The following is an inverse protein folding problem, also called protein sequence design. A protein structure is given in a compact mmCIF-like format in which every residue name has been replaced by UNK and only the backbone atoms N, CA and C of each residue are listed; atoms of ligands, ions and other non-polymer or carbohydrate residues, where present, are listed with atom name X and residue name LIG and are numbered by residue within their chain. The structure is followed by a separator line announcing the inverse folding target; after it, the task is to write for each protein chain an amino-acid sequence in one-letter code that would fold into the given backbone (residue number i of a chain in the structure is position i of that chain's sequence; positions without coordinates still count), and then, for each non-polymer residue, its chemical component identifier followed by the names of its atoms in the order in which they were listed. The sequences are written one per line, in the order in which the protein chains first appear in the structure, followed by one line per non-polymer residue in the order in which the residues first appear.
data_IF_564658662333
#
_entry.id   IF_564658662333
#
_cell.length_a   1.000
_cell.length_b   1.000
_cell.length_c   1.000
_cell.angle_alpha   90.00
_cell.angle_beta   90.00
_cell.angle_gamma   90.00
#
_symmetry.space_group_name_H-M   'P 1'
#
loop_
_entity.id
_entity.type
_entity.pdbx_description
1 polymer ?
#
# COMPACT_ATOMS: atom_id res chain seq x y z
N UNK A 1 31.67 36.69 30.63
CA UNK A 1 31.34 35.21 30.55
C UNK A 1 30.73 34.90 28.81
N UNK A 2 31.16 34.30 28.25
CA UNK A 2 30.65 34.16 26.77
C UNK A 2 30.81 32.93 26.90
N UNK A 3 29.14 32.18 27.61
CA UNK A 3 28.61 30.96 27.05
C UNK A 3 28.58 31.18 25.29
N UNK A 4 29.26 29.98 24.65
CA UNK A 4 29.51 29.65 23.05
C UNK A 4 27.83 28.42 23.23
N UNK A 5 27.09 29.09 22.30
CA UNK A 5 26.05 28.26 21.65
C UNK A 5 26.12 26.58 21.19
N UNK A 6 27.60 26.54 21.03
CA UNK A 6 27.79 25.68 20.24
C UNK A 6 28.15 24.33 20.69
N UNK A 7 26.22 23.74 21.04
CA UNK A 7 26.48 22.22 21.40
C UNK A 7 25.31 21.40 21.66
N UNK A 8 24.45 22.16 21.35
CA UNK A 8 22.84 21.42 20.65
C UNK A 8 23.33 21.07 19.15
N UNK A 9 23.18 21.34 18.43
CA UNK A 9 23.49 21.06 17.13
C UNK A 9 24.04 19.69 16.72
N UNK A 10 25.11 19.25 17.93
CA UNK A 10 25.60 17.97 17.31
C UNK A 10 25.08 16.75 17.99
N UNK A 11 23.54 17.30 18.64
CA UNK A 11 22.91 16.07 19.32
C UNK A 11 22.01 15.39 18.95
N UNK A 12 22.08 16.20 17.26
CA UNK A 12 20.54 16.17 16.41
C UNK A 12 20.47 15.08 15.35
N UNK A 13 22.27 14.89 15.38
CA UNK A 13 22.39 14.29 13.96
C UNK A 13 22.25 12.64 14.03
N UNK A 14 22.38 11.87 15.18
CA UNK A 14 22.12 10.60 15.91
C UNK A 14 21.21 9.52 16.57
N UNK A 15 19.92 10.03 15.96
CA UNK A 15 19.29 9.40 15.32
C UNK A 15 18.68 9.03 14.22
N UNK A 16 19.86 8.22 13.53
CA UNK A 16 19.77 7.76 12.44
C UNK A 16 18.39 6.95 12.02
N UNK A 17 17.81 7.34 10.94
CA UNK A 17 17.09 6.39 10.30
C UNK A 17 16.96 5.32 10.79
N UNK A 18 16.39 5.23 11.55
CA UNK A 18 15.20 3.51 12.05
C UNK A 18 14.62 3.72 10.96
N UNK A 19 14.91 3.14 9.41
CA UNK A 19 13.91 1.93 8.34
C UNK A 19 13.82 1.04 9.13
N UNK A 20 12.79 0.36 9.86
CA UNK A 20 12.25 -0.81 9.58
C UNK A 20 12.42 -1.59 8.01
N UNK A 21 13.36 -1.56 7.56
CA UNK A 21 12.71 -2.41 6.02
C UNK A 21 12.52 -3.86 6.67
N UNK A 22 11.50 -4.31 7.73
CA UNK A 22 11.44 -5.32 7.27
C UNK A 22 10.72 -5.71 5.87
N UNK A 23 11.36 -6.23 5.18
CA UNK A 23 11.21 -6.54 3.20
C UNK A 23 9.42 -6.03 3.36
N UNK A 24 9.30 -4.66 2.72
CA UNK A 24 7.86 -4.41 2.43
C UNK A 24 7.98 -4.78 1.21
N UNK A 25 6.46 -6.06 0.98
CA UNK A 25 6.79 -6.84 0.19
C UNK A 25 5.01 -6.44 -0.50
N UNK A 26 4.29 -7.21 -1.34
CA UNK A 26 2.96 -7.34 -1.81
C UNK A 26 2.66 -8.65 -2.75
N UNK A 27 1.51 -9.15 -2.65
CA UNK A 27 1.63 -10.32 -3.57
C UNK A 27 -0.01 -10.31 -3.89
N UNK A 28 -0.23 -10.49 -4.88
CA UNK A 28 -1.80 -10.72 -5.55
C UNK A 28 -2.59 -11.85 -5.22
N UNK A 29 -3.28 -11.81 -4.86
CA UNK A 29 -4.02 -13.02 -3.78
C UNK A 29 -5.14 -13.93 -5.13
N UNK A 30 -6.15 -12.96 -5.26
CA UNK A 30 -7.22 -13.29 -6.34
C UNK A 30 -8.16 -12.37 -6.58
N UNK A 31 -8.76 -12.64 -8.08
CA UNK A 31 -9.48 -12.15 -8.46
C UNK A 31 -10.76 -13.36 -8.61
N UNK A 32 -12.34 -12.56 -8.82
CA UNK A 32 -13.74 -13.17 -8.83
C UNK A 32 -14.79 -12.55 -9.28
N UNK A 33 -15.81 -13.06 -9.65
CA UNK A 33 -16.69 -12.24 -10.36
C UNK A 33 -17.98 -11.71 -8.96
N UNK A 34 -17.98 -10.23 -8.92
CA UNK A 34 -18.45 -9.78 -7.86
C UNK A 34 -19.76 -8.73 -8.14
N UNK A 35 -21.12 -10.13 -8.76
CA UNK A 35 -22.27 -9.10 -9.22
C UNK A 35 -21.55 -8.64 -10.73
N UNK A 36 -21.98 -7.56 -11.02
CA UNK A 36 -21.32 -6.88 -12.71
C UNK A 36 -20.49 -6.34 -12.61
N UNK A 37 -19.49 -6.62 -11.34
CA UNK A 37 -18.08 -6.02 -10.75
C UNK A 37 -17.21 -7.26 -11.12
N UNK A 38 -15.67 -6.82 -10.91
CA UNK A 38 -14.84 -7.55 -10.58
C UNK A 38 -13.78 -7.17 -9.27
N UNK A 39 -14.34 -8.69 -8.24
CA UNK A 39 -13.47 -8.17 -6.87
C UNK A 39 -11.77 -8.84 -7.05
N UNK A 40 -10.99 -7.95 -6.65
CA UNK A 40 -9.64 -7.78 -6.28
C UNK A 40 -8.91 -8.38 -4.39
N UNK A 41 -8.05 -8.78 -5.04
CA UNK A 41 -7.50 -8.93 -3.73
C UNK A 41 -5.74 -9.14 -3.05
N UNK A 42 -5.31 -8.43 -2.40
CA UNK A 42 -4.06 -9.07 -2.37
C UNK A 42 -3.15 -8.65 -0.95
N UNK A 43 -2.62 -9.12 -1.11
CA UNK A 43 -1.83 -8.94 0.51
C UNK A 43 -0.37 -7.66 0.35
N UNK A 44 -0.53 -7.42 2.01
CA UNK A 44 1.13 -6.49 1.70
C UNK A 44 1.67 -6.52 3.20
N UNK A 45 3.07 -6.14 3.10
CA UNK A 45 3.23 -5.90 4.60
C UNK A 45 4.27 -4.69 4.58
N UNK A 46 4.27 -4.26 5.38
CA UNK A 46 5.20 -3.00 5.61
C UNK A 46 4.49 -1.38 4.94
N UNK A 47 3.51 -1.21 4.19
CA UNK A 47 2.69 -0.31 3.45
C UNK A 47 1.82 -0.31 4.28
N UNK A 48 1.39 1.49 4.57
CA UNK A 48 0.30 1.73 5.32
C UNK A 48 -0.43 1.25 5.93
N UNK A 49 -0.02 -0.04 6.72
CA UNK A 49 -0.46 -0.75 7.76
C UNK A 49 -1.00 0.20 8.69
N UNK A 50 -0.88 1.17 9.24
CA UNK A 50 -1.47 1.77 9.92
C UNK A 50 -2.38 2.78 9.62
N UNK A 51 -2.98 2.90 8.38
CA UNK A 51 -3.70 3.53 7.62
C UNK A 51 -4.56 2.79 7.04
N UNK A 52 -4.82 1.18 7.67
CA UNK A 52 -5.57 0.10 7.14
C UNK A 52 -6.15 0.26 5.45
N UNK A 53 -4.46 0.55 4.80
CA UNK A 53 -4.36 0.53 3.33
C UNK A 53 -5.26 1.74 2.25
N UNK A 54 -5.59 2.65 3.19
CA UNK A 54 -6.11 3.63 3.03
C UNK A 54 -5.00 4.87 1.40
N UNK A 55 -3.41 4.39 1.54
CA UNK A 55 -2.98 4.67 0.96
C UNK A 55 -2.76 3.79 -0.87
N UNK A 56 -3.60 2.91 -0.61
CA UNK A 56 -3.64 2.24 -1.79
C UNK A 56 -5.00 2.42 -2.51
N UNK A 57 -6.31 2.85 -1.16
CA UNK A 57 -7.73 3.25 -1.88
C UNK A 57 -7.12 4.63 -2.38
N UNK A 58 -6.31 5.48 -1.95
CA UNK A 58 -6.47 6.69 -2.79
C UNK A 58 -5.52 6.61 -3.77
N UNK A 59 -4.96 5.50 -4.31
CA UNK A 59 -3.85 5.64 -5.55
C UNK A 59 -5.24 5.11 -6.44
N UNK A 60 -5.67 3.90 -6.27
CA UNK A 60 -6.81 3.55 -7.00
C UNK A 60 -7.96 4.39 -7.47
N UNK A 61 -8.41 5.45 -6.39
CA UNK A 61 -9.20 6.63 -6.71
C UNK A 61 -8.65 7.53 -7.80
N UNK A 62 -7.37 8.00 -7.02
CA UNK A 62 -6.74 8.46 -8.34
C UNK A 62 -6.39 8.50 -9.90
N UNK A 63 -6.25 6.85 -10.03
CA UNK A 63 -6.41 6.47 -11.30
C UNK A 63 -8.03 6.39 -12.09
N UNK A 64 -8.86 6.93 -11.31
CA UNK A 64 -10.09 6.90 -12.02
C UNK A 64 -11.33 5.68 -11.52
N UNK A 65 -10.11 4.77 -10.76
CA UNK A 65 -11.25 3.52 -10.11
C UNK A 65 -12.46 3.51 -9.26
N UNK A 66 -13.78 3.32 -9.86
CA UNK A 66 -14.72 3.25 -9.10
C UNK A 66 -14.45 2.10 -7.95
N UNK A 67 -14.40 2.24 -6.68
CA UNK A 67 -13.92 1.72 -5.91
C UNK A 67 -15.28 0.89 -4.44
N UNK A 68 -15.66 -0.11 -5.12
CA UNK A 68 -16.78 -0.19 -4.13
C UNK A 68 -16.20 -1.88 -3.10
N UNK A 69 -16.84 -2.17 -1.95
CA UNK A 69 -16.67 -2.87 -0.93
C UNK A 69 -15.22 -3.05 -0.52
N UNK A 70 -14.49 -1.90 -0.30
CA UNK A 70 -13.40 -1.71 0.19
C UNK A 70 -13.09 -2.69 1.81
N UNK A 71 -12.41 -3.39 1.65
CA UNK A 71 -11.68 -3.93 3.36
C UNK A 71 -10.78 -4.39 3.11
N UNK A 72 -10.38 -3.92 4.48
CA UNK A 72 -8.76 -4.17 4.61
C UNK A 72 -8.54 -5.04 6.23
N UNK A 73 -7.81 -5.54 6.29
CA UNK A 73 -7.56 -6.35 7.62
C UNK A 73 -6.24 -6.75 8.28
N UNK A 74 -5.54 -6.98 9.09
CA UNK A 74 -4.95 -7.90 9.19
C UNK A 74 -4.90 -9.70 9.70
N UNK A 75 -3.94 -10.11 8.71
CA UNK A 75 -3.77 -11.44 8.61
C UNK A 75 -3.33 -11.96 10.05
N UNK A 76 -2.63 -11.55 10.88
CA UNK A 76 -1.98 -12.14 12.36
C UNK A 76 -1.00 -12.64 11.88
N UNK A 77 -0.02 -12.75 10.81
CA UNK A 77 1.45 -13.16 10.13
C UNK A 77 1.91 -12.32 9.90
N UNK A 78 1.70 -10.83 10.05
CA UNK A 78 2.66 -9.80 9.76
C UNK A 78 2.27 -9.43 8.45
N UNK A 79 1.32 -9.91 7.62
CA UNK A 79 0.71 -9.41 6.59
C UNK A 79 -1.18 -8.94 6.76
N UNK A 80 -0.93 -7.60 6.31
CA UNK A 80 -2.50 -6.94 5.70
C UNK A 80 -3.24 -7.97 4.51
N UNK A 81 -4.55 -7.66 4.24
CA UNK A 81 -5.45 -8.35 2.93
C UNK A 81 -6.29 -7.16 2.73
N UNK A 82 -5.89 -6.71 1.66
CA UNK A 82 -7.27 -5.67 0.51
C UNK A 82 -7.77 -6.20 0.34
N UNK A 83 -9.03 -5.99 0.03
CA UNK A 83 -10.03 -6.53 -1.26
C UNK A 83 -10.97 -5.40 -1.49
N UNK A 84 -11.33 -5.09 -2.75
CA UNK A 84 -12.34 -4.13 -3.40
C UNK A 84 -12.70 -4.87 -4.37
N UNK A 85 -13.61 -4.28 -4.81
CA UNK A 85 -14.07 -4.82 -6.04
C UNK A 85 -14.40 -3.02 -7.40
N UNK A 86 -14.35 -3.40 -8.51
CA UNK A 86 -13.87 -2.41 -9.37
C UNK A 86 -14.88 -3.29 -10.98
N UNK A 87 -14.88 -2.13 -11.64
CA UNK A 87 -15.46 -2.30 -12.99
C UNK A 87 -14.29 -3.92 -13.96
N UNK A 88 -15.17 -4.23 -14.67
CA UNK A 88 -14.42 -5.68 -14.98
C UNK A 88 -13.71 -4.64 -16.13
N UNK A 89 -11.97 -5.31 -16.19
CA UNK A 89 -11.09 -5.16 -17.30
C UNK A 89 -10.60 -4.00 -16.60
N UNK A 90 -10.30 -3.27 -15.49
CA UNK A 90 -9.67 -2.29 -14.81
C UNK A 90 -8.00 -3.45 -14.12
N UNK A 91 -8.40 -4.03 -14.28
CA UNK A 91 -7.32 -4.87 -13.00
C UNK A 91 -5.66 -4.26 -13.37
N UNK A 92 -5.31 -4.32 -14.81
CA UNK A 92 -4.23 -3.65 -15.10
C UNK A 92 -4.01 -2.47 -14.43
N UNK A 93 -4.70 -1.26 -14.10
CA UNK A 93 -4.79 -0.08 -13.52
C UNK A 93 -4.96 -0.41 -12.32
N UNK A 94 -5.40 -1.34 -11.53
CA UNK A 94 -5.83 -1.58 -10.11
C UNK A 94 -4.08 -1.83 -9.73
N UNK A 95 -3.19 -2.71 -10.75
CA UNK A 95 -1.99 -3.24 -10.39
C UNK A 95 -1.02 -1.85 -10.55
N UNK A 96 -1.57 -1.02 -11.54
CA UNK A 96 -0.62 0.29 -11.69
C UNK A 96 -0.71 1.13 -10.44
N UNK A 97 -2.16 1.00 -9.73
CA UNK A 97 -2.19 2.03 -8.47
C UNK A 97 -1.30 1.22 -7.33
N UNK A 98 -1.43 0.03 -6.96
CA UNK A 98 -0.60 -0.95 -6.46
C UNK A 98 0.90 0.08 -6.77
N UNK A 99 1.49 -0.91 -7.60
CA UNK A 99 2.83 0.11 -7.89
C UNK A 99 3.06 1.35 -7.82
N UNK A 100 2.12 2.66 -8.00
CA UNK A 100 2.17 3.51 -7.13
C UNK A 100 2.81 3.83 -5.75
N UNK A 101 2.37 3.05 -4.92
CA UNK A 101 2.18 3.01 -3.26
C UNK A 101 4.04 2.27 -3.16
N UNK A 102 3.71 0.67 -3.72
CA UNK A 102 5.22 -0.03 -3.77
C UNK A 102 6.13 0.56 -4.75
N UNK A 103 6.05 1.06 -5.48
CA UNK A 103 7.58 0.95 -6.52
C UNK A 103 6.92 -0.39 -7.27
N UNK A 104 6.74 -1.58 -6.66
CA UNK A 104 7.05 -2.79 -8.07
C UNK A 104 4.98 -3.20 -9.06
N UNK A 105 6.04 -3.57 -9.66
CA UNK A 105 4.85 -4.45 -10.52
C UNK A 105 4.97 -5.62 -10.88
N UNK A 106 4.05 -6.14 -10.38
CA UNK A 106 3.35 -7.82 -10.35
C UNK A 106 3.07 -8.19 -11.48
N UNK A 107 2.20 -7.31 -12.43
CA UNK A 107 1.47 -8.31 -13.12
C UNK A 107 0.45 -8.55 -13.19
N UNK A 108 -0.49 -8.33 -12.01
CA UNK A 108 -1.65 -9.31 -11.60
C UNK A 108 -2.90 -8.54 -12.02
N UNK A 109 -3.83 -9.56 -12.58
CA UNK A 109 -5.34 -9.30 -13.17
C UNK A 109 -5.28 -8.77 -14.50
N UNK A 110 -4.41 -8.24 -14.83
CA UNK A 110 -4.23 -7.94 -16.64
C UNK A 110 -5.62 -8.50 -17.39
N UNK A 111 -6.29 -8.20 -17.73
CA UNK A 111 -7.68 -7.87 -18.79
C UNK A 111 -8.98 -8.94 -17.80
N UNK A 112 -8.83 -9.04 -16.63
CA UNK A 112 -9.93 -9.26 -15.48
C UNK A 112 -10.79 -8.92 -15.33
#
# INVERSE_FOLDING_TARGET
MKFSLVSLASLLALTSFVAPVEASDWECNHSWKDGGLRRMSFKFNGYCEDLWGRCFLDKLRSRALIIHNWQCWPLGDGNWQVDFSTLKGMGTEAGKAIQDVTGQWKGCWDGV
#
